data_IF_203166810135
#
_entry.id   IF_203166810135
#
_cell.length_a   1.000
_cell.length_b   1.000
_cell.length_c   1.000
_cell.angle_alpha   90.00
_cell.angle_beta   90.00
_cell.angle_gamma   90.00
#
_symmetry.space_group_name_H-M   'P 1'
#
loop_
_entity.id
_entity.type
_entity.pdbx_description
1 polymer ?
#
# COMPACT_ATOMS: atom_id res chain seq x y z
N UNK A 1 10.70 29.39 -0.82
CA UNK A 1 11.28 29.80 0.66
C UNK A 1 10.11 29.87 1.09
N UNK A 2 10.03 29.25 2.22
CA UNK A 2 9.33 29.33 3.35
C UNK A 2 9.62 29.90 4.60
N UNK A 3 8.81 30.12 5.56
CA UNK A 3 9.08 30.82 6.66
C UNK A 3 7.98 30.68 8.12
N UNK A 4 8.46 30.69 8.95
CA UNK A 4 7.52 29.69 10.34
C UNK A 4 6.66 30.45 10.62
N UNK A 5 5.57 30.17 10.59
CA UNK A 5 3.93 30.15 10.55
C UNK A 5 2.74 29.86 9.17
N UNK A 6 4.49 29.79 7.89
CA UNK A 6 3.53 29.43 6.59
C UNK A 6 2.94 28.03 6.57
N UNK A 7 1.71 28.14 5.87
CA UNK A 7 0.64 27.02 5.43
C UNK A 7 0.24 26.23 4.22
N UNK A 8 0.20 25.31 3.99
CA UNK A 8 -0.50 25.07 2.69
C UNK A 8 0.88 23.40 2.32
N UNK A 9 0.08 23.54 1.16
CA UNK A 9 0.40 22.51 0.05
C UNK A 9 2.40 22.12 0.21
N UNK A 10 2.91 23.19 0.11
CA UNK A 10 4.81 23.39 0.16
C UNK A 10 5.35 22.90 1.38
N UNK A 11 4.28 23.13 2.57
CA UNK A 11 4.58 22.46 3.87
C UNK A 11 4.49 21.18 4.22
N UNK A 12 3.19 21.05 3.60
CA UNK A 12 2.78 19.25 3.54
C UNK A 12 4.56 18.20 2.98
N UNK A 13 4.71 18.63 1.98
CA UNK A 13 5.79 18.53 0.93
C UNK A 13 6.42 18.12 1.60
N UNK A 14 7.41 19.17 2.23
CA UNK A 14 8.16 19.17 3.03
C UNK A 14 8.45 18.51 4.27
N UNK A 15 7.26 18.31 4.98
CA UNK A 15 6.88 17.25 5.90
C UNK A 15 6.61 15.86 5.51
N UNK A 16 5.87 15.43 4.57
CA UNK A 16 6.31 14.60 4.02
C UNK A 16 7.30 14.11 3.55
N UNK A 17 8.24 14.81 3.38
CA UNK A 17 9.68 14.33 2.52
C UNK A 17 10.48 14.20 3.70
N UNK A 18 10.67 15.15 4.98
CA UNK A 18 11.29 14.84 6.13
C UNK A 18 10.65 13.69 6.62
N UNK A 19 9.67 13.19 6.94
CA UNK A 19 9.23 12.24 7.81
C UNK A 19 9.56 10.57 6.90
N UNK A 20 9.67 11.08 5.61
CA UNK A 20 10.03 9.65 4.62
C UNK A 20 11.93 9.41 4.72
N UNK A 21 12.16 10.45 5.67
CA UNK A 21 13.93 10.62 5.16
C UNK A 21 14.52 10.17 6.88
N UNK A 22 12.83 9.66 7.53
CA UNK A 22 13.48 9.04 8.83
C UNK A 22 13.48 10.86 10.07
N UNK A 23 12.81 11.79 9.67
CA UNK A 23 12.75 12.67 10.80
C UNK A 23 11.28 12.78 11.15
N UNK A 24 11.22 12.45 12.10
CA UNK A 24 9.72 12.06 12.68
C UNK A 24 9.37 13.70 12.91
N UNK A 25 7.75 13.34 12.44
CA UNK A 25 6.88 14.20 13.48
C UNK A 25 5.92 14.23 14.26
N UNK A 26 6.17 13.52 15.40
CA UNK A 26 5.26 12.96 15.88
C UNK A 26 4.16 12.97 16.96
N UNK A 27 3.71 14.56 17.13
CA UNK A 27 3.08 15.72 17.81
C UNK A 27 1.68 15.63 16.29
N UNK A 28 2.20 16.27 15.36
CA UNK A 28 0.91 16.99 14.16
C UNK A 28 0.88 16.66 12.78
N UNK A 29 2.26 15.17 12.63
CA UNK A 29 2.81 14.49 11.24
C UNK A 29 2.66 16.08 10.10
N UNK A 30 1.97 15.58 8.96
CA UNK A 30 2.33 16.37 7.65
C UNK A 30 0.96 17.29 7.78
N UNK A 31 0.79 18.35 8.98
CA UNK A 31 -0.62 19.08 8.80
C UNK A 31 -0.30 20.17 7.95
N UNK A 32 0.65 20.82 7.21
CA UNK A 32 0.43 21.50 6.43
C UNK A 32 0.64 22.80 7.64
N UNK A 33 1.12 22.86 8.72
CA UNK A 33 1.96 24.19 9.40
C UNK A 33 3.36 24.26 9.39
N UNK A 34 3.99 25.26 9.17
CA UNK A 34 5.47 24.88 9.61
C UNK A 34 5.63 25.52 10.63
N UNK A 35 5.44 24.73 11.82
CA UNK A 35 6.05 25.05 13.56
C UNK A 35 6.85 24.47 13.84
N UNK A 36 7.27 24.34 15.20
CA UNK A 36 8.70 24.14 15.66
C UNK A 36 8.66 22.86 15.32
N UNK A 37 7.87 21.76 15.39
CA UNK A 37 7.70 20.05 14.94
C UNK A 37 8.42 20.21 14.07
N UNK A 38 8.50 20.89 12.71
CA UNK A 38 8.62 20.93 11.73
C UNK A 38 10.30 21.41 11.16
N UNK A 39 10.13 22.38 12.19
CA UNK A 39 11.62 23.35 11.74
C UNK A 39 12.32 22.36 12.41
N UNK A 40 12.10 22.34 13.71
CA UNK A 40 13.16 20.89 14.50
C UNK A 40 13.59 19.77 13.51
N UNK A 41 12.68 19.24 13.08
CA UNK A 41 13.02 17.62 12.22
C UNK A 41 13.86 18.43 11.33
N UNK A 42 13.80 19.76 10.42
CA UNK A 42 14.72 20.27 9.25
C UNK A 42 15.74 20.34 9.61
N UNK A 43 16.06 20.84 10.95
CA UNK A 43 17.41 21.30 11.46
C UNK A 43 17.72 19.77 11.85
N UNK A 44 17.79 19.08 11.79
CA UNK A 44 18.37 17.49 12.54
C UNK A 44 18.62 17.15 11.28
N UNK A 45 17.98 17.37 10.13
CA UNK A 45 18.05 16.66 8.90
C UNK A 45 19.20 17.45 8.07
N UNK A 46 19.03 18.93 8.24
CA UNK A 46 20.46 20.00 8.07
C UNK A 46 21.89 19.69 8.35
N UNK A 47 21.46 19.18 10.15
CA UNK A 47 23.07 18.97 10.79
C UNK A 47 23.46 17.79 10.17
N UNK A 48 23.10 16.43 10.12
CA UNK A 48 23.10 15.01 9.28
C UNK A 48 23.93 15.58 8.03
N UNK A 49 23.52 16.78 7.34
CA UNK A 49 24.16 16.98 5.77
C UNK A 49 25.08 17.83 5.82
N UNK A 50 25.41 17.87 7.04
CA UNK A 50 26.43 19.07 7.29
C UNK A 50 26.15 20.41 7.14
N UNK A 51 24.91 21.18 7.12
CA UNK A 51 24.60 22.10 6.38
C UNK A 51 24.40 23.00 8.11
N UNK A 52 25.09 22.80 9.33
CA UNK A 52 24.83 23.70 10.14
C UNK A 52 23.50 22.68 11.13
N UNK A 53 23.82 22.91 12.82
CA UNK A 53 22.40 22.81 13.54
C UNK A 53 21.64 23.58 14.24
N UNK A 54 21.88 24.96 13.38
CA UNK A 54 20.56 26.23 13.86
C UNK A 54 19.49 26.15 13.09
N UNK A 55 18.24 26.14 14.03
CA UNK A 55 17.45 26.37 13.47
C UNK A 55 16.43 27.42 12.75
N UNK A 56 16.31 26.89 11.27
CA UNK A 56 16.40 28.39 10.32
C UNK A 56 14.93 29.03 10.54
N UNK A 57 15.11 30.06 10.91
CA UNK A 57 13.68 30.92 10.47
C UNK A 57 12.83 31.13 9.47
N UNK A 58 13.81 31.24 8.63
CA UNK A 58 13.39 31.40 6.46
C UNK A 58 13.57 29.73 5.99
N UNK A 59 13.31 28.89 5.86
CA UNK A 59 13.57 27.88 5.38
C UNK A 59 13.65 28.13 3.43
N UNK A 60 15.54 28.54 3.36
CA UNK A 60 16.21 28.82 2.01
C UNK A 60 15.63 28.08 1.14
N UNK A 61 15.66 28.08 0.20
CA UNK A 61 14.83 27.43 -1.36
C UNK A 61 16.15 26.11 -1.78
N UNK A 62 17.20 26.55 -1.42
CA UNK A 62 18.32 25.62 -1.17
C UNK A 62 18.37 24.60 -0.12
N UNK A 63 17.84 24.63 0.92
CA UNK A 63 17.45 23.46 2.48
C UNK A 63 16.15 23.09 1.40
N UNK A 64 15.34 23.69 1.11
CA UNK A 64 14.07 22.89 0.33
C UNK A 64 14.42 21.73 -0.84
N UNK A 65 15.59 22.26 -1.73
CA UNK A 65 16.06 21.36 -2.64
C UNK A 65 17.18 20.47 -2.21
N UNK A 66 17.85 20.64 -1.28
CA UNK A 66 18.34 19.40 -0.79
C UNK A 66 17.84 18.18 -0.15
N UNK A 67 16.65 19.21 0.74
CA UNK A 67 15.79 17.80 1.21
C UNK A 67 14.53 17.10 -0.05
N UNK A 68 14.87 17.96 -1.19
CA UNK A 68 14.00 17.00 -2.40
C UNK A 68 14.60 15.93 -3.07
N UNK A 69 16.75 16.43 -2.91
CA UNK A 69 17.26 15.94 -3.63
C UNK A 69 17.65 14.31 -3.17
N UNK A 70 17.48 14.29 -1.53
CA UNK A 70 18.23 13.22 -0.82
C UNK A 70 16.75 12.33 -0.92
N UNK A 71 15.87 13.12 -0.95
CA UNK A 71 14.60 12.46 -0.97
C UNK A 71 14.34 11.66 -2.18
N UNK A 72 14.32 11.89 -2.93
CA UNK A 72 14.16 11.72 -5.07
C UNK A 72 15.83 10.37 -4.54
N UNK A 73 16.79 10.97 -4.34
CA UNK A 73 17.75 9.52 -4.31
C UNK A 73 17.26 8.48 -3.24
N UNK A 74 17.03 8.52 -2.24
CA UNK A 74 16.19 7.56 -1.36
C UNK A 74 15.32 7.58 -2.30
N UNK A 75 14.11 7.80 -2.75
CA UNK A 75 13.10 7.27 -3.62
C UNK A 75 13.28 6.06 -4.53
N UNK A 76 14.93 7.23 -5.30
CA UNK A 76 15.09 6.30 -6.49
C UNK A 76 16.04 4.96 -6.18
N UNK A 77 16.14 5.04 -4.98
CA UNK A 77 17.21 3.74 -4.28
C UNK A 77 15.72 2.27 -3.91
N UNK A 78 14.77 2.86 -4.18
CA UNK A 78 13.47 2.04 -3.65
C UNK A 78 13.78 0.90 -4.96
N UNK A 79 13.94 -0.14 -4.54
CA UNK A 79 13.56 -1.20 -5.46
C UNK A 79 12.26 -0.94 -5.78
N UNK A 80 12.60 -1.15 -7.50
CA UNK A 80 11.25 -1.77 -8.01
C UNK A 80 10.83 -3.07 -7.91
N UNK A 81 9.63 -3.05 -7.22
CA UNK A 81 8.63 -4.50 -6.88
C UNK A 81 9.27 -5.84 -6.53
N UNK A 82 9.68 -5.83 -8.23
CA UNK A 82 10.25 -7.35 -8.37
C UNK A 82 11.28 -7.00 -9.70
N UNK A 83 12.28 -6.77 -9.45
CA UNK A 83 13.35 -7.24 -10.14
C UNK A 83 13.21 -8.02 -11.45
N UNK A 84 13.61 -7.34 -13.09
CA UNK A 84 12.64 -8.16 -14.07
C UNK A 84 11.20 -8.01 -14.52
N UNK A 85 10.92 -6.92 -13.86
CA UNK A 85 9.29 -7.13 -13.93
C UNK A 85 8.94 -5.39 -14.33
N UNK A 86 7.89 -5.36 -14.83
CA UNK A 86 7.63 -3.65 -15.57
C UNK A 86 6.97 -2.88 -14.15
N UNK A 87 7.35 -1.92 -13.73
CA UNK A 87 6.63 -1.59 -12.96
C UNK A 87 6.23 0.22 -13.61
N UNK A 88 4.18 0.24 -13.31
CA UNK A 88 3.86 1.43 -13.55
C UNK A 88 3.27 2.20 -12.58
N UNK A 89 3.98 3.66 -12.53
CA UNK A 89 3.44 4.10 -11.56
C UNK A 89 2.15 5.32 -12.49
N UNK A 90 0.84 5.12 -12.20
CA UNK A 90 -0.16 5.42 -12.69
C UNK A 90 -0.96 6.52 -11.65
N UNK A 91 -0.35 7.15 -10.48
CA UNK A 91 -0.47 8.07 -10.01
C UNK A 91 -1.05 9.79 -10.67
N UNK A 92 -0.52 9.45 -11.70
CA UNK A 92 -0.95 10.95 -12.56
C UNK A 92 -2.03 10.53 -13.30
N UNK A 93 -2.10 9.45 -14.04
CA UNK A 93 -3.41 9.02 -14.91
C UNK A 93 -4.16 8.54 -14.03
N UNK A 94 -4.18 8.27 -12.96
CA UNK A 94 -5.83 7.24 -12.26
C UNK A 94 -6.58 8.32 -11.77
N UNK A 95 -7.69 7.80 -12.29
CA UNK A 95 -9.33 8.64 -11.57
C UNK A 95 -9.19 8.52 -9.93
N UNK A 96 -9.05 10.22 -10.19
CA UNK A 96 -8.98 10.60 -8.58
C UNK A 96 -10.04 10.48 -7.95
N UNK A 97 -10.94 10.42 -8.90
CA UNK A 97 -12.46 10.52 -8.28
C UNK A 97 -12.80 9.14 -6.41
N UNK A 98 -12.02 8.33 -6.91
CA UNK A 98 -12.01 7.04 -6.40
C UNK A 98 -11.03 7.36 -4.73
N UNK A 99 -10.28 8.98 -4.77
CA UNK A 99 -9.50 9.37 -3.38
C UNK A 99 -10.81 9.92 -2.70
N UNK A 100 -10.98 9.42 -1.08
CA UNK A 100 -11.75 9.97 -0.55
C UNK A 100 -10.81 10.72 0.44
N UNK A 101 -9.86 10.70 0.85
CA UNK A 101 -9.15 11.35 1.49
C UNK A 101 -7.39 10.66 1.17
N UNK A 102 -6.94 11.44 2.96
CA UNK A 102 -5.33 10.73 3.02
C UNK A 102 -4.99 10.27 4.20
N UNK A 103 -4.44 9.41 4.29
CA UNK A 103 -4.16 8.76 5.91
C UNK A 103 -2.51 8.73 5.99
N UNK A 104 -1.99 9.05 7.47
CA UNK A 104 -0.90 8.89 7.76
C UNK A 104 0.18 7.74 7.77
N UNK A 105 1.33 7.80 7.16
CA UNK A 105 1.59 6.19 7.43
C UNK A 105 1.01 5.62 8.11
N UNK A 106 1.47 5.99 9.58
CA UNK A 106 1.19 5.22 11.37
C UNK A 106 0.10 4.17 10.91
N UNK A 107 -1.15 4.92 10.15
CA UNK A 107 -2.09 4.28 10.67
C UNK A 107 -2.46 3.00 9.17
N UNK A 108 -1.35 2.96 8.36
CA UNK A 108 -1.78 1.81 7.24
C UNK A 108 -0.78 0.83 7.89
N UNK A 109 -1.72 -0.72 8.22
CA UNK A 109 -1.43 -1.21 9.02
C UNK A 109 -1.55 -2.88 8.85
N UNK A 110 -2.21 -2.81 7.74
CA UNK A 110 -2.33 -3.69 6.79
C UNK A 110 -2.25 -3.38 5.10
N UNK A 111 -2.46 -4.82 4.63
CA UNK A 111 -2.76 -5.40 3.13
C UNK A 111 -3.81 -6.21 3.02
N UNK A 112 -4.83 -5.56 2.21
CA UNK A 112 -6.07 -6.52 1.67
C UNK A 112 -6.05 -6.84 0.29
N UNK A 113 -6.13 -8.20 0.03
CA UNK A 113 -5.65 -8.90 -1.39
C UNK A 113 -7.35 -9.09 -1.88
N UNK A 114 -7.27 -8.50 -3.33
CA UNK A 114 -8.20 -8.73 -3.92
C UNK A 114 -8.11 -9.78 -5.36
N UNK A 115 -8.88 -9.96 -5.39
CA UNK A 115 -8.85 -10.17 -7.08
C UNK A 115 -10.14 -10.13 -7.84
N UNK A 116 -9.13 -8.79 -9.31
CA UNK A 116 -10.24 -8.47 -10.13
C UNK A 116 -11.36 -9.19 -10.74
N UNK A 117 -11.64 -10.28 -10.73
CA UNK A 117 -12.41 -11.18 -11.10
C UNK A 117 -12.38 -10.76 -12.88
N UNK A 118 -11.09 -10.42 -13.47
CA UNK A 118 -11.29 -10.35 -14.69
C UNK A 118 -10.20 -10.27 -15.59
N UNK A 119 -9.77 -10.74 -16.70
CA UNK A 119 -9.19 -10.92 -17.26
C UNK A 119 -8.38 -9.43 -18.39
N UNK A 120 -7.89 -8.54 -18.09
CA UNK A 120 -7.20 -7.27 -18.56
C UNK A 120 -6.84 -7.14 -19.97
N UNK A 121 -6.02 -8.88 -20.29
CA UNK A 121 -5.31 -9.03 -21.37
C UNK A 121 -3.96 -8.01 -21.56
N UNK A 122 -3.53 -7.81 -22.63
CA UNK A 122 -2.19 -7.09 -23.11
C UNK A 122 -3.20 -5.78 -22.76
N UNK A 123 -4.27 -4.72 -22.66
CA UNK A 123 -4.59 -3.64 -22.98
C UNK A 123 -3.85 -2.82 -21.89
N UNK A 124 -2.95 -2.78 -21.60
CA UNK A 124 -2.16 -2.11 -20.48
C UNK A 124 -1.35 -0.38 -21.05
N UNK A 125 -1.14 0.36 -19.84
CA UNK A 125 -1.68 0.40 -18.78
C UNK A 125 -3.69 1.01 -18.45
N UNK A 126 -4.14 1.50 -19.58
CA UNK A 126 -5.18 2.47 -19.85
C UNK A 126 -6.31 1.35 -19.24
N UNK A 127 -6.25 0.28 -18.69
CA UNK A 127 -7.64 -0.31 -17.55
C UNK A 127 -7.08 -0.69 -16.54
N UNK A 128 -6.06 -0.03 -16.00
CA UNK A 128 -5.47 -0.07 -14.24
C UNK A 128 -5.72 1.20 -13.66
N UNK A 129 -6.13 2.13 -14.22
CA UNK A 129 -6.06 3.54 -13.56
C UNK A 129 -7.63 3.79 -13.37
N UNK A 130 -8.57 3.11 -13.96
CA UNK A 130 -9.85 3.27 -13.28
C UNK A 130 -9.92 2.24 -11.57
N UNK A 131 -9.12 1.33 -11.15
CA UNK A 131 -9.23 0.49 -10.19
C UNK A 131 -9.57 1.27 -9.21
N UNK A 132 -10.18 0.14 -8.17
CA UNK A 132 -10.40 1.22 -6.54
C UNK A 132 -9.67 0.56 -5.59
N UNK A 133 -8.08 0.52 -5.86
CA UNK A 133 -7.12 0.07 -4.90
C UNK A 133 -5.34 0.63 -5.61
N UNK A 134 -5.00 0.89 -4.41
CA UNK A 134 -3.69 1.45 -4.46
C UNK A 134 -2.91 0.79 -5.42
N UNK A 135 -2.48 -0.59 -5.52
CA UNK A 135 -1.49 -1.09 -5.90
C UNK A 135 -2.29 -2.79 -6.97
N UNK A 136 -1.85 -2.70 -7.60
CA UNK A 136 -2.18 -4.16 -8.48
C UNK A 136 -1.35 -4.75 -9.40
N UNK A 137 -1.53 -5.90 -9.48
CA UNK A 137 -0.26 -7.11 -10.38
C UNK A 137 -1.07 -7.99 -11.47
N UNK A 138 -0.48 -8.00 -12.50
CA UNK A 138 -1.35 -8.27 -13.59
C UNK A 138 -0.99 -9.98 -14.26
N UNK A 139 -1.28 -10.78 -14.79
CA UNK A 139 -0.69 -11.83 -15.44
C UNK A 139 0.47 -12.20 -15.73
N UNK A 140 0.95 -11.41 -16.43
CA UNK A 140 2.22 -11.29 -16.83
C UNK A 140 3.05 -10.99 -16.14
N UNK A 141 2.99 -10.59 -15.02
CA UNK A 141 3.86 -10.14 -13.31
C UNK A 141 4.43 -8.83 -13.88
N UNK A 142 3.68 -7.53 -14.25
CA UNK A 142 3.35 -6.22 -14.66
C UNK A 142 3.18 -5.83 -12.60
N UNK A 143 3.62 -4.80 -12.81
CA UNK A 143 3.23 -3.91 -10.85
C UNK A 143 2.71 -2.83 -11.18
N UNK A 144 1.37 -2.10 -10.69
CA UNK A 144 1.08 -0.61 -10.80
C UNK A 144 1.10 -0.10 -9.56
N UNK A 145 1.19 0.96 -9.85
CA UNK A 145 1.14 1.88 -8.43
C UNK A 145 -0.46 2.81 -8.87
N UNK A 146 -1.30 2.58 -8.80
CA UNK A 146 -2.49 2.97 -9.51
C UNK A 146 -2.81 4.56 -8.51
N UNK A 147 -2.52 4.40 -6.95
CA UNK A 147 -3.02 5.53 -6.07
C UNK A 147 -1.85 5.97 -5.31
N UNK A 148 -1.19 6.98 -4.79
CA UNK A 148 -0.60 6.55 -3.29
C UNK A 148 -0.83 5.64 -2.58
N UNK A 149 -0.14 5.46 -1.91
CA UNK A 149 -0.25 3.99 -0.39
C UNK A 149 -0.98 4.96 0.73
N UNK A 150 -1.04 6.12 0.78
CA UNK A 150 -1.94 6.87 1.94
C UNK A 150 -2.73 7.26 1.02
N UNK A 151 -3.47 7.05 -0.35
CA UNK A 151 -4.72 7.65 -0.41
C UNK A 151 -5.78 6.54 0.46
N UNK A 152 -6.69 6.93 0.96
CA UNK A 152 -7.69 6.91 1.00
C UNK A 152 -8.74 5.93 -0.19
N UNK A 153 -8.75 5.00 -0.43
CA UNK A 153 -9.57 4.40 -1.72
C UNK A 153 -10.24 3.63 -0.91
N UNK A 154 -11.19 3.07 -1.68
CA UNK A 154 -12.25 2.24 -1.20
C UNK A 154 -12.84 1.22 -2.07
N UNK A 155 -11.42 0.34 -1.52
CA UNK A 155 -11.42 -1.44 -2.09
C UNK A 155 -12.38 -2.13 -1.11
N UNK A 156 -11.73 -2.05 0.37
CA UNK A 156 -11.80 -3.23 1.20
C UNK A 156 -13.00 -3.08 2.31
N UNK A 157 -14.22 -2.30 1.99
CA UNK A 157 -15.03 -1.70 3.00
C UNK A 157 -14.51 -1.60 4.79
N UNK A 158 -14.86 -2.19 5.36
CA UNK A 158 -13.98 -1.87 6.81
C UNK A 158 -12.79 -1.87 6.87
N UNK A 159 -11.88 -2.40 6.24
CA UNK A 159 -10.59 -2.12 6.03
C UNK A 159 -9.68 -1.09 5.20
N UNK A 160 -10.66 -0.31 4.59
CA UNK A 160 -10.11 1.16 3.94
C UNK A 160 -9.64 1.98 4.70
N UNK A 161 -9.66 2.24 5.90
CA UNK A 161 -8.91 3.24 7.04
C UNK A 161 -7.25 2.36 7.26
N UNK A 162 -7.20 1.54 7.27
CA UNK A 162 -5.84 0.75 7.48
C UNK A 162 -4.87 0.23 6.66
N UNK A 163 -5.62 -0.55 5.54
CA UNK A 163 -5.09 -1.31 4.68
C UNK A 163 -4.88 -0.71 3.21
N UNK A 164 -3.70 -1.22 2.74
CA UNK A 164 -3.56 -0.85 1.38
C UNK A 164 -4.16 -2.36 0.11
N UNK A 165 -5.15 -1.75 -0.62
CA UNK A 165 -5.50 -2.48 -1.33
C UNK A 165 -4.75 -3.27 -2.38
N UNK A 166 -4.27 -4.25 -2.66
CA UNK A 166 -3.74 -4.99 -3.98
C UNK A 166 -4.60 -6.14 -4.39
N UNK A 167 -5.23 -5.77 -5.72
CA UNK A 167 -5.58 -6.34 -6.95
C UNK A 167 -5.06 -7.12 -7.06
N UNK A 168 -5.36 -8.48 -8.00
CA UNK A 168 -4.79 -9.60 -8.91
C UNK A 168 -5.27 -9.53 -9.95
N UNK A 169 -5.03 -9.41 -10.77
CA UNK A 169 -5.30 -10.11 -12.27
C UNK A 169 -5.86 -11.65 -12.27
N UNK A 170 -7.00 -11.56 -13.05
CA UNK A 170 -7.73 -12.98 -13.01
C UNK A 170 -9.02 -12.78 -12.43
N UNK A 171 -9.97 -14.43 -12.52
CA UNK A 171 -11.21 -14.85 -12.12
C UNK A 171 -10.20 -16.07 -11.26
N UNK A 172 -10.43 -15.64 -10.31
CA UNK A 172 -10.03 -17.00 -8.99
C UNK A 172 -11.60 -17.73 -8.42
N UNK A 173 -11.45 -18.84 -8.40
CA UNK A 173 -12.80 -19.15 -7.31
C UNK A 173 -12.08 -19.54 -5.59
N UNK A 174 -13.00 -19.62 -4.94
CA UNK A 174 -12.90 -20.08 -3.42
C UNK A 174 -12.96 -21.34 -3.85
N UNK A 175 -13.81 -21.95 -2.82
CA UNK A 175 -14.08 -23.69 -2.24
C UNK A 175 -15.63 -23.85 -3.58
N UNK A 176 -16.25 -22.93 -3.56
CA UNK A 176 -17.80 -22.56 -4.19
C UNK A 176 -17.51 -22.93 -5.39
N UNK A 177 -16.15 -22.08 -6.01
CA UNK A 177 -16.21 -22.28 -8.03
C UNK A 177 -15.99 -20.45 -7.92
N UNK A 178 -16.35 -20.40 -9.35
CA UNK A 178 -16.75 -18.82 -9.68
C UNK A 178 -17.67 -18.21 -9.09
N UNK A 179 -17.20 -16.76 -8.70
CA UNK A 179 -18.16 -16.24 -7.81
C UNK A 179 -19.59 -15.76 -8.66
N UNK A 180 -19.58 -15.92 -10.27
CA UNK A 180 -20.82 -15.98 -10.38
C UNK A 180 -21.50 -16.92 -11.16
N UNK A 181 -20.72 -18.15 -11.09
CA UNK A 181 -20.80 -19.68 -11.66
C UNK A 181 -20.48 -19.75 -12.98
N UNK A 182 -20.43 -18.32 -13.70
CA UNK A 182 -20.24 -18.35 -15.41
C UNK A 182 -18.98 -18.74 -16.00
N UNK A 183 -17.88 -18.71 -14.83
CA UNK A 183 -16.05 -18.22 -16.20
C UNK A 183 -15.63 -19.95 -15.07
N UNK A 184 -14.80 -20.66 -16.36
CA UNK A 184 -13.65 -21.97 -15.59
C UNK A 184 -12.67 -20.20 -14.63
N UNK A 185 -12.29 -21.10 -13.48
CA UNK A 185 -11.32 -20.24 -12.49
C UNK A 185 -10.40 -20.44 -13.36
N UNK A 186 -9.53 -19.47 -13.11
CA UNK A 186 -7.65 -19.33 -13.44
C UNK A 186 -7.21 -19.63 -12.76
N UNK A 187 -5.99 -20.16 -13.52
CA UNK A 187 -4.75 -20.90 -12.23
C UNK A 187 -3.88 -19.33 -12.17
N UNK A 188 -3.58 -19.32 -10.87
CA UNK A 188 -2.18 -17.66 -10.67
C UNK A 188 -1.18 -18.58 -11.68
N UNK A 189 -0.46 -17.38 -12.54
CA UNK A 189 0.48 -17.98 -13.69
C UNK A 189 1.80 -17.67 -12.06
N UNK A 190 3.01 -17.66 -12.80
CA UNK A 190 3.87 -17.62 -11.74
C UNK A 190 4.54 -16.30 -11.56
N UNK A 191 4.49 -15.67 -12.55
CA UNK A 191 4.66 -14.20 -12.76
C UNK A 191 3.66 -13.05 -11.99
N UNK A 192 2.88 -14.01 -11.66
CA UNK A 192 1.47 -13.06 -11.08
C UNK A 192 1.81 -12.90 -9.81
N UNK A 193 1.80 -14.57 -9.28
CA UNK A 193 2.72 -14.55 -7.87
C UNK A 193 3.88 -13.99 -7.40
N UNK A 194 4.97 -14.44 -8.41
CA UNK A 194 6.16 -13.27 -7.73
C UNK A 194 6.18 -12.10 -7.73
N UNK A 195 5.17 -11.21 -9.02
CA UNK A 195 4.78 -10.13 -8.77
C UNK A 195 4.49 -9.39 -7.39
N UNK A 196 3.17 -10.11 -6.78
CA UNK A 196 2.64 -9.63 -5.98
C UNK A 196 3.04 -10.12 -4.60
N UNK A 197 3.78 -11.09 -4.55
CA UNK A 197 4.58 -11.18 -3.00
C UNK A 197 5.75 -10.32 -2.88
N UNK A 198 6.32 -9.64 -4.14
CA UNK A 198 7.36 -8.31 -4.44
C UNK A 198 6.98 -7.41 -4.28
N UNK A 199 5.75 -6.85 -4.39
CA UNK A 199 5.06 -5.85 -4.45
C UNK A 199 4.43 -6.07 -2.55
N UNK A 200 3.90 -6.65 -2.03
CA UNK A 200 3.95 -6.43 -0.85
C UNK A 200 5.06 -6.68 -0.27
N UNK A 201 6.13 -7.28 -0.29
CA UNK A 201 7.23 -6.79 0.34
C UNK A 201 7.85 -5.36 0.02
N UNK A 202 7.39 -4.59 -1.01
CA UNK A 202 7.62 -3.34 -0.95
C UNK A 202 6.71 -2.47 -0.28
N UNK A 203 5.64 -2.79 -0.24
CA UNK A 203 4.70 -2.03 0.19
C UNK A 203 5.25 -1.89 2.00
N UNK A 204 5.73 -3.54 2.46
CA UNK A 204 6.03 -3.52 3.82
C UNK A 204 7.03 -2.42 4.20
N UNK A 205 8.24 -2.43 3.16
CA UNK A 205 9.42 -1.41 3.21
C UNK A 205 9.07 0.17 2.60
N UNK A 206 8.00 0.28 1.93
CA UNK A 206 7.13 1.85 2.19
C UNK A 206 6.93 2.26 3.03
N UNK A 207 6.19 1.11 4.02
CA UNK A 207 4.98 1.38 5.03
C UNK A 207 6.32 1.69 6.48
N UNK A 208 7.28 1.17 6.71
CA UNK A 208 8.21 1.20 7.54
C UNK A 208 8.72 1.84 7.22
N UNK A 209 9.78 2.55 6.12
CA UNK A 209 10.90 3.67 5.71
C UNK A 209 9.66 4.71 6.34
N UNK A 210 8.72 4.84 6.27
CA UNK A 210 8.04 6.22 6.83
C UNK A 210 7.39 6.16 8.07
N UNK A 211 8.10 5.08 8.93
CA UNK A 211 7.41 5.21 10.22
C UNK A 211 6.09 4.72 10.76
N UNK A 212 5.46 4.10 9.70
CA UNK A 212 4.47 3.05 9.89
C UNK A 212 5.12 1.41 10.12
N UNK A 213 3.77 0.58 10.36
CA UNK A 213 3.87 -0.70 11.07
C UNK A 213 2.89 -1.85 10.37
N UNK A 214 3.34 -2.20 9.14
CA UNK A 214 2.32 -3.46 8.77
C UNK A 214 2.57 -4.31 9.54
N UNK A 215 1.43 -4.94 9.68
CA UNK A 215 0.90 -6.20 10.80
C UNK A 215 0.33 -7.20 10.19
N UNK A 216 -0.43 -6.89 9.11
CA UNK A 216 -1.74 -7.28 8.77
C UNK A 216 -1.47 -7.97 7.44
N UNK A 217 -1.83 -8.97 6.85
CA UNK A 217 -1.86 -9.21 5.38
C UNK A 217 -3.97 -10.01 5.24
N UNK A 218 -4.79 -9.52 4.93
CA UNK A 218 -6.25 -10.20 4.73
C UNK A 218 -6.75 -10.27 3.85
N UNK A 219 -7.60 -10.85 3.68
CA UNK A 219 -8.43 -11.31 2.67
C UNK A 219 -9.79 -10.52 2.36
N UNK A 220 -10.51 -9.80 1.36
CA UNK A 220 -11.52 -8.88 1.51
C UNK A 220 -12.99 -10.16 1.56
N UNK A 221 -12.79 -11.25 1.39
CA UNK A 221 -13.81 -12.01 1.96
C UNK A 221 -13.95 -11.61 3.92
N UNK A 222 -13.15 -11.27 4.56
CA UNK A 222 -13.02 -11.01 5.94
C UNK A 222 -13.41 -9.72 6.04
N UNK A 223 -14.46 -8.85 5.36
CA UNK A 223 -14.49 -7.78 5.57
C UNK A 223 -15.78 -7.28 5.07
N UNK A 224 -16.55 -8.38 4.29
CA UNK A 224 -17.80 -8.67 3.50
C UNK A 224 -18.23 -9.95 3.16
N UNK A 225 -19.47 -10.30 3.64
CA UNK A 225 -20.24 -11.60 3.12
C UNK A 225 -19.95 -11.90 1.49
N UNK A 226 -20.63 -11.21 0.88
CA UNK A 226 -20.36 -10.98 -0.78
C UNK A 226 -19.44 -11.54 -1.35
N UNK A 227 -18.18 -10.78 -0.79
CA UNK A 227 -16.65 -11.07 -1.13
C UNK A 227 -16.05 -12.68 -0.98
N UNK A 228 -16.97 -13.44 -0.46
CA UNK A 228 -16.36 -15.31 0.51
C UNK A 228 -15.46 -15.43 -0.84
N UNK A 229 -15.20 -15.28 -1.66
CA UNK A 229 -14.61 -16.08 -2.75
C UNK A 229 -13.35 -15.08 -2.80
N UNK A 230 -12.91 -14.24 -2.41
CA UNK A 230 -11.93 -12.80 -2.60
C UNK A 230 -10.87 -12.91 -1.66
N UNK A 231 -9.62 -13.03 -1.86
CA UNK A 231 -8.75 -13.00 -3.51
C UNK A 231 -9.50 -14.47 -4.11
N UNK A 232 -9.26 -15.77 -3.13
CA UNK A 232 -9.23 -16.95 -3.73
C UNK A 232 -8.79 -17.96 -3.15
N UNK A 233 -8.73 -19.02 -3.09
CA UNK A 233 -7.72 -20.35 -2.28
C UNK A 233 -6.17 -20.09 -3.01
N UNK A 234 -6.36 -20.29 -4.16
CA UNK A 234 -5.55 -20.70 -4.44
C UNK A 234 -4.56 -19.01 -4.45
N UNK A 235 -5.27 -17.87 -4.74
CA UNK A 235 -3.93 -16.72 -4.08
C UNK A 235 -3.61 -17.27 -3.02
N UNK A 236 -4.66 -17.13 -1.78
CA UNK A 236 -4.35 -17.06 -0.71
C UNK A 236 -3.30 -18.04 -0.32
N UNK A 237 -3.21 -19.33 -0.88
CA UNK A 237 -2.41 -20.36 -0.11
C UNK A 237 -0.98 -20.01 -1.12
N UNK A 238 -0.81 -19.63 -2.46
CA UNK A 238 0.52 -19.25 -3.27
C UNK A 238 0.98 -17.76 -2.29
N UNK A 239 0.16 -16.92 -2.17
CA UNK A 239 0.77 -15.29 -1.74
C UNK A 239 0.98 -15.31 -0.26
N UNK A 240 -0.41 -15.08 0.17
CA UNK A 240 -0.89 -14.73 1.69
C UNK A 240 -0.08 -15.84 2.72
N UNK A 241 0.08 -17.10 2.67
CA UNK A 241 0.55 -17.61 3.76
C UNK A 241 2.13 -17.86 3.49
N UNK A 242 3.06 -17.97 2.52
CA UNK A 242 3.91 -17.76 2.20
C UNK A 242 4.84 -16.00 2.84
N UNK A 243 3.98 -15.34 2.47
CA UNK A 243 4.30 -13.81 3.12
C UNK A 243 4.37 -13.63 4.48
N UNK A 244 2.93 -13.42 5.04
CA UNK A 244 2.63 -13.81 6.79
C UNK A 244 3.79 -14.71 7.16
N UNK A 245 4.84 -15.55 6.65
CA UNK A 245 5.46 -16.49 7.09
C UNK A 245 6.38 -15.40 7.50
N UNK A 246 6.74 -15.28 6.18
CA UNK A 246 8.76 -14.45 5.71
C UNK A 246 8.49 -12.96 6.60
N UNK A 247 7.40 -12.01 6.39
CA UNK A 247 7.46 -10.60 7.23
C UNK A 247 6.78 -10.84 8.77
N UNK A 248 6.35 -11.78 9.02
CA UNK A 248 5.94 -11.95 10.60
C UNK A 248 4.14 -11.10 10.69
N UNK A 249 3.63 -11.36 9.45
CA UNK A 249 2.22 -10.73 9.25
C UNK A 249 1.19 -11.87 9.65
N UNK A 250 -0.06 -11.53 10.23
CA UNK A 250 -1.02 -12.27 10.42
C UNK A 250 -2.24 -11.85 9.52
N UNK A 251 -3.58 -12.54 9.61
CA UNK A 251 -4.98 -12.30 8.63
C UNK A 251 -5.55 -11.82 9.73
N UNK A 252 -5.31 -11.93 11.17
CA UNK A 252 -5.70 -12.09 12.50
C UNK A 252 -6.30 -12.93 12.91
N UNK A 253 -6.15 -14.28 12.63
CA UNK A 253 -5.86 -15.54 13.41
C UNK A 253 -7.60 -16.26 12.95
N UNK A 254 -7.74 -17.26 13.82
CA UNK A 254 -8.90 -18.36 13.58
C UNK A 254 -9.95 -17.42 13.38
N UNK A 255 -10.88 -17.38 12.71
CA UNK A 255 -12.18 -16.96 12.98
C UNK A 255 -12.35 -15.33 12.82
N UNK A 256 -11.32 -14.82 12.72
CA UNK A 256 -10.74 -13.09 12.47
C UNK A 256 -11.95 -12.53 11.05
N UNK A 257 -12.49 -11.60 11.65
CA UNK A 257 -13.71 -10.99 10.32
C UNK A 257 -14.04 -9.61 10.92
N UNK A 258 -14.35 -9.08 10.38
CA UNK A 258 -14.95 -7.34 10.59
C UNK A 258 -16.58 -7.30 9.56
N UNK A 259 -17.19 -6.53 10.25
CA UNK A 259 -18.08 -6.34 9.68
C UNK A 259 -19.39 -7.65 9.11
N UNK A 260 -19.72 -7.37 8.08
CA UNK A 260 -20.39 -8.93 7.60
C UNK A 260 -19.74 -9.98 6.86
N UNK A 261 -18.25 -9.25 7.24
CA UNK A 261 -17.57 -10.71 6.45
C UNK A 261 -17.22 -12.11 6.78
N UNK A 262 -16.22 -12.69 6.30
CA UNK A 262 -16.01 -14.31 6.70
C UNK A 262 -14.61 -14.61 7.26
N UNK A 263 -14.11 -15.26 8.21
CA UNK A 263 -13.16 -15.81 8.06
C UNK A 263 -12.67 -16.28 7.40
N UNK A 264 -11.24 -16.86 7.38
CA UNK A 264 -10.42 -17.84 6.49
C UNK A 264 -10.25 -18.65 7.01
N UNK A 265 -11.29 -19.55 5.93
CA UNK A 265 -11.51 -21.12 6.14
C UNK A 265 -10.61 -22.02 5.85
N UNK A 266 -10.68 -23.47 6.88
CA UNK A 266 -9.70 -24.75 6.78
C UNK A 266 -9.00 -24.85 5.21
N UNK A 267 -9.86 -25.01 4.22
CA UNK A 267 -9.18 -25.01 2.75
C UNK A 267 -8.40 -23.94 2.37
N UNK A 268 -8.39 -22.85 2.76
CA UNK A 268 -7.33 -21.79 2.30
C UNK A 268 -6.25 -21.55 3.54
N UNK A 269 -6.39 -22.20 4.73
CA UNK A 269 -5.49 -22.13 5.78
C UNK A 269 -5.73 -23.32 6.69
N UNK A 270 -5.21 -24.48 6.48
CA UNK A 270 -5.20 -25.64 6.83
C UNK A 270 -4.49 -25.77 8.42
N UNK A 271 -4.35 -24.66 8.88
CA UNK A 271 -4.30 -24.36 10.30
C UNK A 271 -5.46 -23.77 11.16
N UNK A 272 -6.56 -23.56 10.46
CA UNK A 272 -7.28 -23.35 10.78
C UNK A 272 -8.78 -24.30 11.07
N UNK A 273 -8.31 -25.51 11.72
CA UNK A 273 -9.49 -26.54 11.67
C UNK A 273 -10.76 -25.98 12.25
N UNK A 274 -11.44 -26.94 11.10
CA UNK A 274 -12.91 -26.46 11.49
C UNK A 274 -13.74 -24.79 10.99
N UNK A 275 -13.17 -24.55 10.89
CA UNK A 275 -13.55 -23.07 9.66
C UNK A 275 -14.01 -23.53 9.04
N UNK A 276 -15.10 -22.80 8.14
CA UNK A 276 -16.02 -23.76 6.97
C UNK A 276 -15.97 -22.48 6.50
N UNK A 277 -15.76 -22.58 4.89
CA UNK A 277 -16.25 -21.47 3.91
C UNK A 277 -17.30 -20.54 4.13
#
# INVERSE_FOLDING_TARGET
MLTRGDKGQAVVELQEQLVALGYALPRWGADGDLGNETLSALTKFLADHGRGDEEPYVVAAAELELVHQVYAATAAACPVPVPGRTFYDLRKESDRSNIHGRRPWTQITGITLHQCAVDFGHEKPARWDSLWAQTAASLEGDFFLVHDLQALVWHGHGFNPTDVGLELEGLYAGIAGPPDGSATPQTPTPELIATAQGGIRWIYEQVKRHGGQLRYLHAHRQSRDSRRADPGQELWQAIAIPMMAELGLTDGGLGFKIGSGRAIPEEWNPQYVGSAY
#
